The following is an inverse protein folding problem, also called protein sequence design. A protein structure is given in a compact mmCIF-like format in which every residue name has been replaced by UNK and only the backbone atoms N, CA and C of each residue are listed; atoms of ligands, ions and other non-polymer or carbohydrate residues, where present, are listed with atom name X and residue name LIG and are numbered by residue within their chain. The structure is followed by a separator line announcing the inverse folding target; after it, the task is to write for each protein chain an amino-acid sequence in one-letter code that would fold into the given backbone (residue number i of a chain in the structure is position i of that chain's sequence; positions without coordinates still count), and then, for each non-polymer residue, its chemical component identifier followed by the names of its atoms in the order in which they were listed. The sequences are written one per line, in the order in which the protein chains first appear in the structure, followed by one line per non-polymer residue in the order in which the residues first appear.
data_IF_080882372210
#
_entry.id   IF_080882372210
#
_cell.length_a   1.000
_cell.length_b   1.000
_cell.length_c   1.000
_cell.angle_alpha   90.00
_cell.angle_beta   90.00
_cell.angle_gamma   90.00
#
_symmetry.space_group_name_H-M   'P 1'
#
loop_
_entity.id
_entity.type
_entity.pdbx_description
1 polymer ?
#
# COMPACT_ATOMS: atom_id res chain seq x y z
N UNK A 1 -24.11 2.02 -36.45
CA UNK A 1 -22.71 1.55 -36.47
C UNK A 1 -22.14 1.94 -35.04
N UNK A 2 -21.41 0.81 -34.62
CA UNK A 2 -20.73 0.88 -33.16
C UNK A 2 -19.34 1.32 -33.61
N UNK A 3 -18.34 2.65 -32.91
CA UNK A 3 -17.32 2.52 -32.46
C UNK A 3 -16.82 2.32 -30.82
N UNK A 4 -15.87 1.63 -30.91
CA UNK A 4 -15.04 1.28 -29.45
C UNK A 4 -15.05 2.80 -28.79
N UNK A 5 -14.37 3.00 -27.62
CA UNK A 5 -13.71 3.76 -27.02
C UNK A 5 -12.98 3.93 -25.75
N UNK A 6 -12.31 4.95 -25.23
CA UNK A 6 -11.53 4.79 -24.12
C UNK A 6 -12.39 6.13 -22.51
N UNK A 7 -12.22 5.54 -21.75
CA UNK A 7 -12.76 6.17 -20.88
C UNK A 7 -11.94 6.28 -19.49
N UNK A 8 -11.85 7.90 -18.78
CA UNK A 8 -10.75 7.54 -17.40
C UNK A 8 -11.64 7.51 -16.28
N UNK A 9 -11.50 6.84 -15.11
CA UNK A 9 -11.49 6.90 -13.73
C UNK A 9 -11.94 8.11 -13.43
N UNK A 10 -12.50 9.14 -12.78
CA UNK A 10 -12.44 10.25 -11.89
C UNK A 10 -11.83 9.86 -10.47
N UNK A 11 -11.79 10.69 -9.67
CA UNK A 11 -11.47 10.61 -8.10
C UNK A 11 -12.30 9.63 -7.20
N UNK A 12 -13.76 9.04 -7.98
CA UNK A 12 -14.63 8.59 -7.01
C UNK A 12 -14.43 7.51 -7.36
N UNK A 13 -13.85 7.09 -8.36
CA UNK A 13 -13.37 5.39 -9.27
C UNK A 13 -14.69 5.14 -9.91
N UNK A 14 -14.95 6.22 -10.27
CA UNK A 14 -16.51 6.31 -11.41
C UNK A 14 -15.92 6.74 -12.97
N UNK A 15 -16.73 6.05 -14.29
CA UNK A 15 -16.61 6.52 -15.11
C UNK A 15 -17.74 6.67 -16.51
N UNK A 16 -17.91 7.01 -17.16
CA UNK A 16 -19.34 7.32 -18.03
C UNK A 16 -19.04 7.71 -19.63
N UNK A 17 -20.32 7.00 -20.31
CA UNK A 17 -20.06 7.38 -21.44
C UNK A 17 -21.79 7.62 -21.56
N UNK A 18 -21.61 8.45 -22.91
CA UNK A 18 -22.88 8.91 -23.59
C UNK A 18 -23.18 8.14 -24.84
N UNK A 19 -24.77 7.87 -25.55
CA UNK A 19 -24.33 7.11 -26.79
C UNK A 19 -23.78 7.23 -27.48
N UNK A 20 -23.58 8.69 -27.96
CA UNK A 20 -22.48 9.16 -29.12
C UNK A 20 -21.32 8.94 -29.01
N UNK A 21 -20.30 9.03 -27.69
CA UNK A 21 -19.07 8.01 -27.57
C UNK A 21 -19.08 6.83 -28.45
N UNK A 22 -20.28 5.80 -28.12
CA UNK A 22 -20.09 4.55 -29.05
C UNK A 22 -20.39 4.80 -30.23
N UNK A 23 -21.05 5.79 -30.91
CA UNK A 23 -21.74 5.60 -31.71
C UNK A 23 -20.75 6.09 -32.87
N UNK A 24 -20.77 4.79 -33.75
CA UNK A 24 -19.57 4.96 -35.09
C UNK A 24 -20.21 5.68 -36.13
N UNK A 25 -21.48 6.34 -36.10
CA UNK A 25 -22.10 7.37 -37.45
C UNK A 25 -23.32 6.36 -38.17
N UNK A 26 -24.16 5.96 -37.04
CA UNK A 26 -25.74 5.22 -37.21
C UNK A 26 -26.50 6.05 -38.22
N UNK A 27 -27.28 5.54 -39.01
CA UNK A 27 -27.78 6.64 -40.39
C UNK A 27 -29.10 5.68 -40.60
N UNK A 28 -29.95 6.12 -40.99
CA UNK A 28 -31.56 5.84 -41.07
C UNK A 28 -32.50 6.52 -42.42
N UNK A 29 -32.58 6.05 -43.74
CA UNK A 29 -32.72 6.36 -44.89
C UNK A 29 -34.23 7.24 -44.82
N UNK A 30 -34.67 6.90 -43.47
CA UNK A 30 -35.91 7.22 -43.27
C UNK A 30 -36.46 7.83 -42.15
N UNK A 31 -35.97 8.16 -41.61
CA UNK A 31 -35.82 9.19 -40.56
C UNK A 31 -35.08 10.47 -40.16
N UNK A 32 -35.98 11.47 -39.50
CA UNK A 32 -34.80 12.80 -39.67
C UNK A 32 -34.25 13.22 -38.27
N UNK A 33 -34.44 11.93 -37.19
CA UNK A 33 -34.30 12.14 -36.10
C UNK A 33 -33.68 10.50 -35.20
N UNK A 34 -33.01 10.44 -34.76
CA UNK A 34 -32.32 9.03 -34.02
C UNK A 34 -32.19 8.76 -32.17
N UNK A 35 -33.01 7.81 -31.74
CA UNK A 35 -32.91 7.83 -30.51
C UNK A 35 -31.82 7.18 -30.33
N UNK A 36 -31.40 7.36 -29.23
CA UNK A 36 -29.65 6.22 -29.01
C UNK A 36 -30.13 5.67 -27.41
N UNK A 37 -29.98 4.50 -27.02
CA UNK A 37 -30.04 3.60 -25.85
C UNK A 37 -28.56 2.58 -25.38
N UNK A 38 -27.90 2.76 -24.62
CA UNK A 38 -27.03 2.18 -23.73
C UNK A 38 -27.93 1.13 -22.78
N UNK A 39 -27.58 -0.66 -23.11
CA UNK A 39 -27.86 -1.17 -21.44
C UNK A 39 -26.82 -0.79 -20.50
N UNK A 40 -25.38 0.16 -20.90
CA UNK A 40 -24.76 0.24 -19.40
C UNK A 40 -23.85 1.32 -20.11
N UNK A 41 -23.84 2.67 -18.94
CA UNK A 41 -23.36 3.97 -18.93
C UNK A 41 -22.33 4.64 -17.90
N UNK A 42 -22.40 3.46 -17.06
CA UNK A 42 -21.72 3.97 -15.72
C UNK A 42 -20.89 2.68 -15.25
N UNK A 43 -19.77 3.12 -14.99
CA UNK A 43 -18.72 2.25 -15.02
C UNK A 43 -17.89 2.63 -13.42
N UNK A 44 -17.63 1.33 -12.91
CA UNK A 44 -16.65 1.66 -11.70
C UNK A 44 -15.64 0.94 -11.42
N UNK A 45 -14.44 0.97 -10.73
CA UNK A 45 -13.34 -0.01 -10.65
C UNK A 45 -13.43 -1.15 -11.02
N UNK A 46 -13.96 -2.07 -10.69
CA UNK A 46 -14.85 -3.35 -10.50
C UNK A 46 -15.00 -3.75 -12.19
N UNK A 47 -15.46 -3.00 -12.93
CA UNK A 47 -15.75 -3.07 -14.65
C UNK A 47 -14.48 -3.09 -15.26
N UNK A 48 -13.40 -2.43 -14.88
CA UNK A 48 -12.00 -2.50 -15.62
C UNK A 48 -11.29 -4.18 -15.42
N UNK A 49 -11.06 -4.07 -16.57
CA UNK A 49 -10.28 -3.25 -17.93
C UNK A 49 -10.83 -2.73 -19.02
N UNK A 50 -11.90 -3.99 -19.47
CA UNK A 50 -12.67 -3.49 -20.25
C UNK A 50 -14.40 -4.24 -20.54
N UNK A 51 -15.08 -3.52 -20.42
CA UNK A 51 -16.69 -3.80 -20.83
C UNK A 51 -16.92 -3.49 -22.75
N UNK A 52 -18.38 -4.47 -22.94
CA UNK A 52 -18.93 -4.61 -23.81
C UNK A 52 -20.30 -4.22 -23.56
N UNK A 53 -20.47 -2.87 -24.19
CA UNK A 53 -21.83 -2.22 -23.84
C UNK A 53 -22.63 -2.79 -25.31
N UNK A 54 -23.82 -2.29 -25.45
CA UNK A 54 -24.90 -2.83 -26.46
C UNK A 54 -25.45 -1.43 -26.84
N UNK A 55 -25.59 -0.91 -28.16
CA UNK A 55 -25.79 0.36 -28.35
C UNK A 55 -26.69 0.04 -29.31
N UNK A 56 -27.89 0.55 -28.48
CA UNK A 56 -29.63 0.53 -29.68
C UNK A 56 -29.91 1.66 -29.87
N UNK A 57 -30.09 1.52 -31.43
CA UNK A 57 -30.48 2.92 -32.29
C UNK A 57 -31.57 2.63 -33.08
N UNK A 58 -32.48 3.99 -33.25
CA UNK A 58 -33.79 3.63 -33.22
C UNK A 58 -34.66 4.82 -34.05
N UNK A 59 -35.68 5.18 -34.70
CA UNK A 59 -35.96 6.15 -35.04
C UNK A 59 -37.52 6.79 -34.19
N UNK A 60 -37.66 5.84 -32.89
CA UNK A 60 -38.63 6.33 -31.64
C UNK A 60 -39.71 5.63 -32.35
N UNK A 61 -40.17 4.95 -33.40
CA UNK A 61 -40.95 4.23 -33.74
C UNK A 61 -41.22 2.73 -33.40
N UNK A 62 -41.75 2.03 -32.85
CA UNK A 62 -41.34 1.15 -32.08
C UNK A 62 -42.30 -0.30 -32.87
N UNK A 63 -42.57 0.56 -34.09
CA UNK A 63 -43.47 -0.45 -35.45
C UNK A 63 -41.94 -1.13 -36.38
N UNK A 64 -40.99 -0.03 -36.77
CA UNK A 64 -39.94 -0.22 -37.33
C UNK A 64 -38.40 -0.63 -37.15
N UNK A 65 -38.86 -1.17 -35.88
CA UNK A 65 -37.40 -1.38 -34.78
C UNK A 65 -36.19 -1.25 -35.12
N UNK A 66 -35.32 -1.44 -34.35
CA UNK A 66 -34.03 -0.98 -33.49
C UNK A 66 -32.90 -1.81 -34.00
N UNK A 67 -31.40 -0.72 -35.29
CA UNK A 67 -30.59 -1.31 -35.03
C UNK A 67 -29.83 -1.80 -33.67
N UNK A 68 -29.15 -2.70 -33.25
CA UNK A 68 -28.40 -2.77 -32.20
C UNK A 68 -26.74 -3.05 -32.88
N UNK A 69 -25.94 -2.79 -32.22
CA UNK A 69 -24.45 -2.97 -32.00
C UNK A 69 -23.45 -2.96 -30.55
N UNK A 70 -22.73 -3.83 -30.82
CA UNK A 70 -21.58 -3.89 -29.59
C UNK A 70 -20.56 -3.17 -29.24
N UNK A 71 -20.03 -2.19 -28.40
CA UNK A 71 -18.69 -1.28 -28.47
C UNK A 71 -18.33 -1.72 -27.21
N UNK A 72 -16.78 -1.89 -27.42
CA UNK A 72 -16.01 -2.13 -26.64
C UNK A 72 -15.29 -1.07 -25.79
N UNK A 73 -15.35 -0.73 -24.50
CA UNK A 73 -15.47 0.62 -23.55
C UNK A 73 -14.43 -0.02 -22.76
N UNK A 74 -12.84 0.30 -23.27
CA UNK A 74 -11.96 0.33 -22.39
C UNK A 74 -11.40 1.42 -21.26
N UNK A 75 -11.18 0.80 -19.76
CA UNK A 75 -11.49 1.90 -18.54
C UNK A 75 -10.40 1.52 -18.00
N UNK A 76 -9.27 3.05 -17.69
CA UNK A 76 -8.23 3.15 -17.19
C UNK A 76 -8.49 4.00 -15.69
N UNK A 77 -7.61 3.74 -15.33
CA UNK A 77 -7.34 4.30 -13.92
C UNK A 77 -5.56 4.79 -13.88
N UNK A 78 -5.55 6.16 -14.45
CA UNK A 78 -4.06 7.17 -14.71
C UNK A 78 -4.16 7.84 -13.31
N UNK A 79 -4.90 7.79 -12.37
CA UNK A 79 -4.77 8.16 -11.17
C UNK A 79 -3.47 7.43 -10.14
N UNK A 80 -2.96 8.22 -9.25
CA UNK A 80 -1.60 7.73 -8.86
C UNK A 80 -2.38 7.08 -7.25
N UNK A 81 -1.79 6.30 -6.83
CA UNK A 81 -2.59 6.12 -5.44
C UNK A 81 -2.04 7.22 -4.37
N UNK A 82 -2.87 7.92 -3.41
CA UNK A 82 -2.70 8.63 -1.95
C UNK A 82 -1.38 7.55 -0.70
N UNK A 83 -0.22 7.66 -1.28
CA UNK A 83 0.81 6.88 -0.20
C UNK A 83 0.39 7.82 1.00
N UNK A 84 0.33 7.32 2.27
CA UNK A 84 0.68 7.93 3.81
C UNK A 84 1.28 7.16 4.54
N UNK A 85 2.43 7.54 4.81
CA UNK A 85 3.14 7.05 5.87
C UNK A 85 3.12 7.04 7.51
N UNK A 86 3.46 6.50 8.50
CA UNK A 86 3.42 6.51 9.77
C UNK A 86 4.96 6.57 10.24
N UNK A 87 5.47 7.23 11.58
CA UNK A 87 6.65 7.02 11.74
C UNK A 87 6.25 5.85 13.05
N UNK A 88 7.41 4.98 13.36
CA UNK A 88 7.74 3.68 13.86
C UNK A 88 8.35 3.47 14.97
N UNK A 89 8.57 3.06 15.96
CA UNK A 89 9.17 2.77 16.85
C UNK A 89 9.63 1.28 17.32
N UNK A 90 10.42 0.04 16.84
CA UNK A 90 10.52 -1.04 17.00
C UNK A 90 11.73 -1.52 18.44
N UNK A 91 12.28 -2.31 19.13
CA UNK A 91 13.43 -2.61 19.98
C UNK A 91 13.86 -3.93 19.07
N UNK A 92 14.73 -3.90 19.34
CA UNK A 92 15.86 -5.35 18.46
C UNK A 92 15.03 -6.52 19.47
N UNK A 93 15.07 -7.71 19.45
CA UNK A 93 15.43 -9.28 20.02
C UNK A 93 16.53 -9.22 20.66
N UNK A 94 16.52 -10.50 21.79
CA UNK A 94 17.63 -10.61 22.10
C UNK A 94 18.77 -11.35 20.76
N UNK A 95 18.47 -11.51 19.93
CA UNK A 95 19.83 -11.99 19.05
C UNK A 95 20.25 -10.30 18.45
N UNK A 96 19.60 -9.30 18.12
CA UNK A 96 20.23 -7.84 18.21
C UNK A 96 19.36 -7.77 16.89
N UNK A 97 18.17 -8.19 16.61
CA UNK A 97 17.45 -8.18 15.22
C UNK A 97 16.35 -7.34 15.42
N UNK A 98 15.21 -6.82 14.42
CA UNK A 98 14.21 -6.49 14.12
C UNK A 98 13.44 -6.86 12.83
N UNK A 99 12.43 -6.88 12.64
CA UNK A 99 11.74 -6.79 11.23
C UNK A 99 10.61 -6.05 11.08
N UNK A 100 10.23 -5.39 10.46
CA UNK A 100 8.96 -4.83 10.19
C UNK A 100 8.50 -4.82 8.75
N UNK A 101 7.37 -4.67 9.06
CA UNK A 101 6.40 -4.81 7.48
C UNK A 101 6.02 -3.38 7.32
N UNK A 102 5.24 -3.66 5.37
CA UNK A 102 4.95 -2.40 4.89
C UNK A 102 3.62 -1.52 6.18
N UNK A 103 3.24 -2.32 6.37
CA UNK A 103 1.83 -2.32 7.04
C UNK A 103 2.28 -1.45 8.67
N UNK A 104 3.36 -1.61 9.22
CA UNK A 104 3.36 -1.17 10.57
C UNK A 104 3.91 0.17 10.35
N UNK A 105 3.86 1.02 9.07
CA UNK A 105 4.57 1.57 8.65
C UNK A 105 3.43 3.10 7.38
N UNK A 106 2.03 1.86 7.10
CA UNK A 106 1.62 2.20 6.52
C UNK A 106 0.12 3.41 7.27
N UNK A 107 0.17 4.87 6.95
CA UNK A 107 -0.43 5.56 7.91
C UNK A 107 -1.84 5.55 7.30
N UNK A 108 -2.35 4.74 6.74
CA UNK A 108 -3.80 4.50 5.73
C UNK A 108 -3.92 4.61 4.48
N UNK A 109 -2.57 4.79 3.50
CA UNK A 109 -2.59 4.84 2.25
C UNK A 109 -4.07 4.30 1.02
N UNK A 110 -4.73 5.05 0.50
CA UNK A 110 -6.08 5.14 -0.54
C UNK A 110 -5.11 5.32 -1.52
N UNK A 111 -6.92 4.94 -2.67
CA UNK A 111 -6.65 5.24 -3.79
C UNK A 111 -8.23 5.69 -4.22
N UNK A 112 -8.51 5.64 -5.57
CA UNK A 112 -10.07 5.78 -6.31
C UNK A 112 -10.56 4.22 -6.68
N UNK A 113 -9.49 3.47 -7.05
CA UNK A 113 -9.47 2.32 -7.31
C UNK A 113 -9.33 1.25 -6.33
N UNK A 114 -8.62 1.54 -5.12
CA UNK A 114 -7.88 0.80 -3.66
C UNK A 114 -6.61 0.88 -4.54
N UNK A 115 -5.94 0.45 -3.33
CA UNK A 115 -4.58 0.25 -3.04
C UNK A 115 -4.47 -1.82 -3.14
N UNK A 116 -3.51 -2.05 -4.34
CA UNK A 116 -3.68 -3.29 -4.40
C UNK A 116 -1.97 -4.09 -3.85
N UNK A 117 -1.38 -3.26 -3.74
CA UNK A 117 -0.28 -3.70 -2.96
C UNK A 117 0.75 -2.16 -2.01
N UNK A 118 1.66 -2.88 -1.15
CA UNK A 118 2.53 -2.05 -0.15
C UNK A 118 3.65 -2.43 -0.26
N UNK A 119 4.99 -1.93 -0.49
CA UNK A 119 6.11 -2.36 -0.57
C UNK A 119 7.00 -1.12 0.30
N UNK A 120 7.97 -1.87 0.83
CA UNK A 120 8.95 -1.31 1.80
C UNK A 120 10.48 -1.45 1.60
N UNK A 121 11.64 -0.60 1.17
CA UNK A 121 12.96 -0.54 0.97
C UNK A 121 13.14 -1.38 1.48
N UNK A 122 13.43 -1.67 2.81
CA UNK A 122 13.62 -1.94 4.04
C UNK A 122 12.96 -2.43 5.34
N UNK A 123 12.95 -3.87 5.44
CA UNK A 123 12.22 -4.65 6.69
C UNK A 123 12.88 -5.08 7.57
N UNK A 124 14.25 -5.08 7.73
CA UNK A 124 15.16 -5.51 8.62
C UNK A 124 16.15 -4.65 9.03
N UNK A 125 16.04 -4.79 10.66
CA UNK A 125 17.12 -4.03 11.34
C UNK A 125 17.93 -4.32 12.44
N UNK A 126 19.13 -4.22 12.52
CA UNK A 126 20.47 -4.63 13.44
C UNK A 126 20.38 -3.28 14.15
N UNK A 127 21.36 -4.06 15.55
CA UNK A 127 22.19 -3.40 16.29
C UNK A 127 23.08 -1.75 15.44
N UNK A 128 23.33 -2.61 14.37
CA UNK A 128 24.19 -0.96 13.40
C UNK A 128 22.86 -0.14 12.89
N UNK A 129 21.77 -0.38 13.46
CA UNK A 129 20.62 0.33 12.71
C UNK A 129 19.94 1.27 13.92
N UNK A 130 20.49 1.25 14.79
CA UNK A 130 20.05 1.77 16.51
C UNK A 130 19.97 3.41 16.00
N UNK A 131 19.16 4.35 16.46
CA UNK A 131 18.63 5.42 15.76
C UNK A 131 17.32 5.64 15.30
N UNK A 132 17.66 6.67 13.87
CA UNK A 132 16.24 7.18 13.03
C UNK A 132 16.73 6.56 11.94
N UNK A 133 15.96 5.63 11.61
CA UNK A 133 16.13 5.09 9.69
C UNK A 133 14.79 5.89 8.86
N UNK A 134 15.26 6.17 7.74
CA UNK A 134 14.60 6.73 6.93
C UNK A 134 14.23 5.28 5.99
N UNK A 135 12.94 5.25 5.92
CA UNK A 135 12.04 3.99 4.89
C UNK A 135 11.12 4.44 3.86
N UNK A 136 11.29 4.43 2.84
CA UNK A 136 10.01 3.94 1.31
C UNK A 136 9.31 3.57 1.99
N UNK A 137 7.96 3.69 1.85
CA UNK A 137 6.59 2.93 1.64
C UNK A 137 6.22 3.44 -0.20
N UNK A 138 6.00 2.44 -0.20
CA UNK A 138 5.25 2.38 -1.72
C UNK A 138 3.84 1.92 -1.96
N UNK A 139 2.88 2.71 -2.49
CA UNK A 139 1.64 1.77 -2.87
C UNK A 139 1.51 1.81 -3.82
N UNK A 140 0.89 0.56 -4.59
CA UNK A 140 0.55 0.42 -6.10
C UNK A 140 -0.88 0.00 -6.06
N UNK A 141 -1.72 0.61 -7.25
CA UNK A 141 -3.10 0.52 -6.99
C UNK A 141 -2.89 -1.04 -8.00
N UNK A 142 -4.82 -1.42 -8.21
CA UNK A 142 -5.17 -2.62 -9.14
C UNK A 142 -4.62 -2.04 -10.43
N UNK A 143 -4.16 -1.08 -11.50
CA UNK A 143 -3.97 -0.19 -12.39
C UNK A 143 -2.27 -0.18 -12.76
N UNK A 144 -1.54 -0.57 -11.26
CA UNK A 144 -0.12 -0.59 -11.63
C UNK A 144 0.23 0.82 -11.37
N UNK A 145 -0.30 2.40 -11.17
CA UNK A 145 0.18 3.19 -10.98
C UNK A 145 0.71 3.36 -9.47
N UNK A 146 1.42 3.93 -9.22
CA UNK A 146 2.76 3.90 -7.85
C UNK A 146 2.68 5.59 -7.35
N UNK A 147 2.32 5.62 -5.98
CA UNK A 147 2.85 6.46 -5.32
C UNK A 147 4.31 6.01 -4.00
N UNK A 148 5.10 7.15 -2.91
CA UNK A 148 5.73 6.80 -2.32
C UNK A 148 5.92 8.14 -1.02
N UNK A 149 6.07 7.61 0.26
CA UNK A 149 6.08 8.71 0.96
C UNK A 149 7.28 8.40 2.27
N UNK A 150 8.15 8.98 2.71
CA UNK A 150 9.33 8.48 3.69
C UNK A 150 8.27 8.33 5.01
N UNK A 151 8.89 7.25 5.66
CA UNK A 151 8.29 7.09 7.12
C UNK A 151 9.83 7.05 7.95
N UNK A 152 10.04 7.33 9.05
CA UNK A 152 11.16 7.28 10.32
C UNK A 152 10.83 5.85 11.09
N UNK A 153 11.81 5.22 11.16
CA UNK A 153 11.66 3.75 11.95
C UNK A 153 12.66 4.29 12.90
N UNK A 154 12.71 4.09 14.03
CA UNK A 154 13.10 4.59 15.43
C UNK A 154 13.49 3.17 16.18
N UNK A 155 15.01 2.39 15.65
CA UNK A 155 15.31 1.47 16.83
C UNK A 155 16.09 1.89 17.98
N UNK A 156 15.61 0.91 18.53
CA UNK A 156 15.76 1.04 19.90
C UNK A 156 16.87 -0.12 20.15
N UNK A 157 17.86 -0.33 20.87
CA UNK A 157 18.33 -1.41 21.39
C UNK A 157 17.60 -2.63 22.14
N UNK A 158 18.07 -3.73 22.30
CA UNK A 158 17.08 -5.10 22.53
C UNK A 158 16.94 -4.81 24.49
N UNK A 159 15.17 -5.03 25.07
CA UNK A 159 15.55 -4.92 26.35
C UNK A 159 16.18 -5.56 27.15
N UNK A 160 16.59 -4.98 28.59
CA UNK A 160 16.86 -5.85 29.38
C UNK A 160 16.43 -7.60 29.30
N UNK A 161 17.57 -8.27 29.64
CA UNK A 161 17.25 -9.81 29.67
C UNK A 161 17.99 -10.51 30.55
N UNK A 162 17.89 -11.06 31.81
CA UNK A 162 18.64 -11.20 32.55
C UNK A 162 19.29 -12.54 32.88
N UNK A 163 19.48 -13.69 31.21
CA UNK A 163 19.48 -14.85 30.73
C UNK A 163 20.18 -15.07 29.50
N UNK A 164 20.27 -13.90 28.83
CA UNK A 164 20.60 -14.05 27.55
C UNK A 164 21.79 -14.27 27.00
N UNK A 165 22.96 -13.75 28.02
CA UNK A 165 24.30 -13.90 28.21
C UNK A 165 24.74 -12.29 27.06
N UNK A 166 24.10 -11.85 27.28
CA UNK A 166 24.20 -10.50 26.69
C UNK A 166 24.53 -9.14 27.99
N UNK A 167 24.43 -7.80 27.41
CA UNK A 167 24.65 -6.88 28.23
C UNK A 167 23.63 -5.98 27.52
N UNK A 168 22.56 -5.78 27.81
CA UNK A 168 21.18 -4.85 26.69
C UNK A 168 20.39 -4.40 27.57
N UNK A 169 19.79 -3.13 27.21
CA UNK A 169 19.02 -2.58 28.08
C UNK A 169 19.75 -1.64 29.26
N UNK A 170 19.08 -1.48 30.49
CA UNK A 170 20.07 -1.29 30.92
C UNK A 170 20.41 -1.91 32.53
N UNK A 171 21.07 -2.95 32.44
CA UNK A 171 21.78 -4.02 32.99
C UNK A 171 22.99 -3.22 33.20
N UNK A 172 23.84 -3.37 34.44
CA UNK A 172 25.50 -2.94 34.59
C UNK A 172 26.11 -3.47 34.38
N UNK A 173 25.81 -5.09 34.04
CA UNK A 173 26.74 -6.22 33.71
C UNK A 173 26.29 -7.44 32.70
N UNK A 174 26.72 -8.26 32.43
CA UNK A 174 25.86 -9.22 31.58
C UNK A 174 24.76 -9.96 32.94
N UNK A 175 23.76 -10.41 32.42
CA UNK A 175 22.52 -10.58 32.52
C UNK A 175 22.11 -10.08 34.38
N UNK A 176 22.91 -9.08 34.72
CA UNK A 176 22.53 -8.46 35.78
C UNK A 176 22.60 -6.88 36.06
N UNK A 177 21.73 -6.66 37.00
CA UNK A 177 21.75 -4.77 37.46
C UNK A 177 20.60 -4.31 36.48
N UNK A 178 20.63 -2.82 36.88
CA UNK A 178 19.52 -2.21 36.43
C UNK A 178 18.48 -2.52 36.83
N UNK A 179 17.27 -1.95 36.27
CA UNK A 179 16.06 -2.05 37.02
C UNK A 179 15.22 -3.30 36.99
N UNK A 180 15.44 -4.16 36.06
CA UNK A 180 14.52 -5.07 35.71
C UNK A 180 15.89 -6.57 36.32
N UNK A 181 16.77 -6.91 36.38
CA UNK A 181 17.87 -8.19 36.90
C UNK A 181 18.44 -7.58 38.30
N UNK A 182 18.87 -8.67 38.99
CA UNK A 182 19.31 -9.16 39.73
C UNK A 182 20.51 -8.16 40.24
N UNK A 183 21.12 -7.59 41.47
CA UNK A 183 22.20 -7.02 41.25
C UNK A 183 23.44 -7.79 40.76
N UNK A 184 24.16 -7.03 40.08
CA UNK A 184 25.29 -7.45 39.65
C UNK A 184 26.18 -7.65 40.91
N UNK A 185 26.61 -9.00 40.73
CA UNK A 185 27.68 -9.75 42.33
C UNK A 185 28.99 -8.82 41.96
N UNK A 186 28.65 -7.77 42.69
CA UNK A 186 30.70 -7.08 43.08
C UNK A 186 31.37 -8.47 43.38
N UNK A 187 32.41 -8.37 42.98
CA UNK A 187 33.49 -9.30 42.93
C UNK A 187 33.46 -8.64 44.78
N UNK A 188 33.28 -9.85 45.80
CA UNK A 188 33.84 -9.52 47.04
C UNK A 188 35.24 -8.88 46.99
N UNK A 189 35.30 -8.16 47.31
CA UNK A 189 36.67 -7.92 47.81
C UNK A 189 37.01 -8.59 49.12
N UNK A 190 37.38 -9.48 48.47
CA UNK A 190 37.79 -10.75 49.50
C UNK A 190 39.25 -10.15 50.25
N UNK A 191 38.47 -10.33 51.75
CA UNK A 191 38.99 -9.78 52.85
C UNK A 191 41.11 -10.60 52.99
N UNK A 192 40.70 -11.92 52.21
CA UNK A 192 41.88 -12.66 52.19
C UNK A 192 43.18 -12.45 50.79
N UNK A 193 43.04 -11.27 50.15
CA UNK A 193 44.09 -12.10 49.51
C UNK A 193 45.86 -10.94 50.12
N UNK A 194 46.33 -10.91 50.80
CA UNK A 194 47.09 -10.37 51.28
C UNK A 194 48.05 -10.80 50.11
N UNK A 195 48.40 -9.92 49.40
CA UNK A 195 49.66 -9.40 48.37
C UNK A 195 50.73 -10.14 48.75
N UNK A 196 51.19 -11.00 48.35
CA UNK A 196 52.69 -11.63 48.60
C UNK A 196 53.69 -11.22 47.65
N UNK A 197 54.44 -10.75 48.91
CA UNK A 197 55.92 -10.16 47.77
C UNK A 197 56.89 -11.01 47.38
N UNK A 198 56.96 -10.22 46.41
CA UNK A 198 58.25 -10.66 45.12
C UNK A 198 59.01 -9.79 45.45
N UNK A 199 60.44 -10.11 45.89
CA UNK A 199 61.64 -9.91 46.16
C UNK A 199 62.87 -8.88 44.99
#
# INVERSE_FOLDING_TARGET
MCANTTVFFDASGQASINPQDVDGGSTDDCATVLNYALDQSQFTCSDAPEVMVQLEVGDGNPATGSGTCMAAVTLIDDLLPSAVCQDLSIDLDGSGMASVSPQDVDGGSTDNCGVASLTLDITQFSSADIGQNQVTLTAEDAAGNLNSCLATVTVNGAPPNCSDGIQNGDETGIDCGGSSCPPCAVPCADPGFTSNTIT
#
